data_IF_650065980607
#
_entry.id   IF_650065980607
#
_cell.length_a   1.000
_cell.length_b   1.000
_cell.length_c   1.000
_cell.angle_alpha   90.00
_cell.angle_beta   90.00
_cell.angle_gamma   90.00
#
_symmetry.space_group_name_H-M   'P 1'
#
loop_
_entity.id
_entity.type
_entity.pdbx_description
1 polymer ?
#
# COMPACT_ATOMS: atom_id res chain seq x y z
N UNK A 1 62.58 40.33 -10.92
CA UNK A 1 62.10 40.27 -10.18
C UNK A 1 60.59 40.63 -10.68
N UNK A 2 60.09 41.38 -11.50
CA UNK A 2 58.98 41.69 -11.65
C UNK A 2 58.39 40.57 -13.02
N UNK A 3 59.33 40.32 -13.73
CA UNK A 3 59.22 39.63 -14.82
C UNK A 3 59.29 38.15 -14.55
N UNK A 4 59.67 37.80 -13.37
CA UNK A 4 59.05 35.75 -12.77
C UNK A 4 58.07 36.30 -11.81
N UNK A 5 57.62 37.03 -11.23
CA UNK A 5 56.25 37.01 -10.92
C UNK A 5 55.24 37.30 -11.34
N UNK A 6 55.26 37.55 -13.14
CA UNK A 6 53.81 37.76 -13.50
C UNK A 6 53.81 36.30 -14.41
N UNK A 7 55.27 35.40 -15.05
CA UNK A 7 55.12 34.88 -15.46
C UNK A 7 54.36 33.30 -14.57
N UNK A 8 54.45 33.11 -13.12
CA UNK A 8 54.22 32.71 -11.85
C UNK A 8 53.16 32.97 -11.67
N UNK A 9 52.38 33.73 -12.11
CA UNK A 9 51.14 34.35 -11.90
C UNK A 9 50.32 33.51 -13.03
N UNK A 10 50.87 33.76 -14.19
CA UNK A 10 49.78 33.57 -15.09
C UNK A 10 50.17 31.69 -15.35
N UNK A 11 51.27 31.05 -14.87
CA UNK A 11 51.30 29.77 -14.73
C UNK A 11 49.94 28.84 -13.73
N UNK A 12 49.74 29.93 -12.46
CA UNK A 12 48.94 29.78 -11.70
C UNK A 12 47.58 29.78 -12.54
N UNK A 13 47.11 30.61 -12.82
CA UNK A 13 45.83 31.24 -13.86
C UNK A 13 45.50 29.81 -14.63
N UNK A 14 46.49 29.35 -15.47
CA UNK A 14 46.32 28.81 -16.30
C UNK A 14 45.83 26.86 -15.48
N UNK A 15 46.42 26.74 -14.35
CA UNK A 15 45.96 25.75 -14.28
C UNK A 15 44.94 25.61 -12.86
N UNK A 16 43.84 26.64 -12.77
CA UNK A 16 42.83 26.72 -12.34
C UNK A 16 41.75 26.51 -13.16
N UNK A 17 42.19 26.77 -14.26
CA UNK A 17 41.04 26.56 -15.35
C UNK A 17 40.86 24.50 -15.63
N UNK A 18 41.93 23.95 -15.36
CA UNK A 18 41.58 22.54 -15.93
C UNK A 18 40.86 21.94 -14.23
N UNK A 19 40.05 22.72 -14.34
CA UNK A 19 38.96 21.89 -12.98
C UNK A 19 38.25 21.47 -13.62
N UNK A 20 38.55 19.75 -13.50
CA UNK A 20 37.60 18.45 -14.06
C UNK A 20 36.73 19.22 -14.15
N UNK A 21 35.70 19.60 -15.24
CA UNK A 21 34.75 19.07 -15.51
C UNK A 21 34.21 17.24 -15.90
N UNK A 22 34.36 16.76 -14.40
CA UNK A 22 33.62 15.37 -14.14
C UNK A 22 31.53 15.63 -14.81
N UNK A 23 31.97 15.82 -16.05
CA UNK A 23 30.71 15.39 -16.40
C UNK A 23 30.13 14.10 -15.83
N UNK A 24 29.62 14.28 -14.57
CA UNK A 24 28.58 13.35 -13.40
C UNK A 24 27.17 13.44 -14.46
N UNK A 25 27.13 12.90 -15.40
CA UNK A 25 25.92 12.48 -15.79
C UNK A 25 25.24 11.05 -14.65
N UNK A 26 24.22 11.78 -14.30
CA UNK A 26 23.54 10.44 -13.70
C UNK A 26 22.92 9.50 -14.41
N UNK A 27 23.78 8.31 -14.72
CA UNK A 27 22.95 7.46 -15.76
C UNK A 27 21.74 7.26 -14.75
N UNK A 28 20.68 7.64 -14.69
CA UNK A 28 19.14 7.71 -14.35
C UNK A 28 18.76 6.43 -14.87
N UNK A 29 19.29 5.77 -15.93
CA UNK A 29 18.43 4.27 -16.01
C UNK A 29 19.78 3.43 -15.59
N UNK A 30 18.86 2.85 -14.17
CA UNK A 30 19.40 1.59 -13.18
C UNK A 30 18.23 0.84 -13.17
N UNK A 31 18.31 -0.31 -13.88
CA UNK A 31 17.10 -1.15 -13.83
C UNK A 31 17.29 -2.11 -12.55
N UNK A 32 16.13 -2.57 -12.33
CA UNK A 32 15.58 -3.26 -10.79
C UNK A 32 16.10 -4.44 -11.40
N UNK A 33 16.46 -5.56 -10.14
CA UNK A 33 16.56 -7.06 -10.54
C UNK A 33 15.21 -7.70 -10.77
N UNK A 34 15.01 -8.95 -11.49
CA UNK A 34 13.80 -9.12 -11.15
C UNK A 34 13.64 -9.99 -9.67
N UNK A 35 11.98 -10.13 -9.30
CA UNK A 35 11.86 -10.87 -7.98
C UNK A 35 10.54 -11.84 -8.23
N UNK A 36 10.27 -12.41 -7.61
CA UNK A 36 9.23 -13.25 -7.63
C UNK A 36 8.37 -13.36 -6.01
N UNK A 37 7.29 -13.79 -5.97
CA UNK A 37 6.66 -14.28 -4.32
C UNK A 37 7.03 -15.40 -3.95
N UNK A 38 7.59 -15.50 -2.41
CA UNK A 38 7.33 -15.97 -1.92
C UNK A 38 6.62 -16.94 -0.84
N UNK A 39 4.89 -16.19 -0.91
CA UNK A 39 3.91 -16.34 -0.45
C UNK A 39 2.89 -17.00 -1.54
N UNK A 40 2.68 -18.08 -1.44
CA UNK A 40 1.38 -18.23 -2.93
C UNK A 40 0.12 -17.62 -1.99
N UNK A 41 -1.06 -18.43 -2.93
CA UNK A 41 -2.37 -17.58 -3.18
C UNK A 41 -2.58 -18.53 -1.78
N UNK A 42 -4.06 -17.65 -1.39
CA UNK A 42 -4.12 -18.13 0.84
C UNK A 42 -5.81 -17.92 0.48
N UNK A 43 -6.06 -18.86 1.04
CA UNK A 43 -7.73 -18.21 1.78
C UNK A 43 -7.62 -18.10 3.91
N UNK A 44 -8.37 -17.10 3.62
CA UNK A 44 -8.92 -16.55 4.93
C UNK A 44 -10.28 -16.49 5.50
N UNK A 45 -10.69 -17.29 6.25
CA UNK A 45 -12.08 -16.62 7.67
C UNK A 45 -11.54 -15.39 8.09
N UNK A 46 -12.30 -14.08 7.70
CA UNK A 46 -12.26 -13.12 8.90
C UNK A 46 -13.53 -13.24 9.94
N UNK A 47 -12.81 -12.60 11.17
CA UNK A 47 -13.90 -12.57 12.21
C UNK A 47 -14.01 -11.06 12.55
N UNK A 48 -13.15 -10.33 12.41
CA UNK A 48 -14.01 -9.20 12.74
C UNK A 48 -12.55 -8.90 14.12
N UNK A 49 -12.54 -10.18 14.88
CA UNK A 49 -11.92 -9.52 16.25
C UNK A 49 -10.67 -10.56 16.35
N UNK A 50 -10.43 -11.16 15.39
CA UNK A 50 -8.99 -12.48 15.47
C UNK A 50 -7.86 -11.74 15.23
N UNK A 51 -6.77 -12.18 15.97
CA UNK A 51 -5.70 -11.60 16.12
C UNK A 51 -4.93 -12.62 15.01
N UNK A 52 -5.35 -13.27 14.29
CA UNK A 52 -4.38 -13.51 12.95
C UNK A 52 -4.35 -12.81 12.02
N UNK A 53 -3.31 -12.89 11.40
CA UNK A 53 -2.67 -12.23 10.17
C UNK A 53 -2.28 -12.90 9.10
N UNK A 54 -2.15 -12.42 7.78
CA UNK A 54 -2.14 -12.83 6.63
C UNK A 54 -0.24 -12.41 6.26
N UNK A 55 0.47 -12.74 6.13
CA UNK A 55 1.75 -12.79 5.91
C UNK A 55 1.74 -12.71 4.01
N UNK A 56 2.16 -11.32 3.17
CA UNK A 56 2.36 -11.60 2.13
C UNK A 56 4.11 -11.11 1.76
N UNK A 57 4.75 -12.29 1.16
CA UNK A 57 6.07 -11.94 1.40
C UNK A 57 6.59 -12.18 -0.19
N UNK A 58 7.80 -11.47 -0.77
CA UNK A 58 8.10 -11.48 -2.12
C UNK A 58 9.87 -11.79 -1.71
N UNK A 59 10.56 -11.82 -2.73
CA UNK A 59 12.11 -11.17 -3.06
C UNK A 59 12.60 -10.49 -3.09
N UNK A 60 13.87 -9.86 -3.12
CA UNK A 60 13.65 -8.77 -3.04
C UNK A 60 14.90 -8.33 -4.11
N UNK A 61 14.03 -7.43 -4.65
CA UNK A 61 14.67 -6.49 -5.56
C UNK A 61 15.84 -5.42 -5.42
N UNK A 62 16.86 -5.53 -6.39
CA UNK A 62 18.03 -4.61 -6.02
C UNK A 62 18.16 -3.83 -7.45
N UNK A 63 18.84 -2.51 -7.46
CA UNK A 63 18.91 -1.54 -8.28
C UNK A 63 20.38 -1.70 -8.55
N UNK A 64 21.01 -1.66 -10.17
CA UNK A 64 22.10 -1.86 -10.37
C UNK A 64 23.25 -0.78 -9.79
N UNK A 65 22.88 0.24 -9.03
CA UNK A 65 23.32 1.28 -8.67
C UNK A 65 23.17 1.40 -7.47
N UNK A 66 22.60 0.04 -6.80
CA UNK A 66 22.77 -0.10 -5.43
C UNK A 66 21.80 1.31 -4.56
N UNK A 67 21.08 2.23 -5.28
CA UNK A 67 20.02 2.60 -4.30
C UNK A 67 18.90 1.80 -3.71
N UNK A 68 18.32 2.40 -3.09
CA UNK A 68 16.97 1.75 -2.12
C UNK A 68 15.97 1.16 -2.57
N UNK A 69 15.00 0.14 -2.65
CA UNK A 69 13.84 -0.07 -3.76
C UNK A 69 12.74 -0.21 -2.20
N UNK A 70 12.31 0.31 -3.24
CA UNK A 70 10.84 0.63 -1.54
C UNK A 70 9.50 -0.46 -2.74
N UNK A 71 8.67 -0.66 -2.15
CA UNK A 71 7.34 -1.98 -2.53
C UNK A 71 6.76 -1.17 -2.35
N UNK A 72 4.89 -1.49 -3.11
CA UNK A 72 4.31 -1.33 -2.87
C UNK A 72 3.14 -2.30 -3.27
N UNK A 73 2.29 -2.94 -2.49
CA UNK A 73 1.28 -3.91 -2.70
C UNK A 73 -0.01 -3.14 -3.19
N UNK A 74 -0.18 -4.01 -4.25
CA UNK A 74 -1.63 -3.06 -5.14
C UNK A 74 -2.71 -4.27 -4.33
N UNK A 75 -4.32 -4.14 -4.57
CA UNK A 75 -5.46 -4.89 -4.36
C UNK A 75 -6.13 -4.38 -5.45
N UNK A 76 -7.37 -5.66 -6.21
CA UNK A 76 -8.23 -5.50 -6.87
C UNK A 76 -8.83 -6.38 -6.90
N UNK A 77 -10.32 -6.24 -7.22
CA UNK A 77 -11.31 -7.07 -7.13
C UNK A 77 -11.20 -7.72 -8.72
N UNK A 78 -10.76 -7.25 -9.70
CA UNK A 78 -10.47 -7.79 -10.97
C UNK A 78 -8.72 -8.04 -11.16
N UNK A 79 -9.36 -9.77 -11.34
CA UNK A 79 -7.78 -10.07 -12.26
C UNK A 79 -6.44 -9.65 -12.66
N UNK A 80 -7.27 -9.37 -13.81
CA UNK A 80 -6.64 -8.29 -14.97
C UNK A 80 -6.39 -7.03 -15.18
N UNK A 81 -7.06 -6.20 -13.81
CA UNK A 81 -7.40 -4.83 -14.18
C UNK A 81 -6.89 -4.29 -12.23
N UNK A 82 -5.44 -4.03 -12.75
CA UNK A 82 -4.45 -3.25 -11.75
C UNK A 82 -4.75 -1.59 -11.83
N UNK A 83 -5.27 -0.77 -12.88
CA UNK A 83 -5.14 -0.06 -13.12
C UNK A 83 -5.31 1.60 -12.15
N UNK A 84 -6.67 0.97 -11.58
CA UNK A 84 -7.53 1.10 -10.81
C UNK A 84 -7.56 0.79 -9.34
N UNK A 85 -6.28 0.49 -8.48
CA UNK A 85 -6.31 -0.53 -7.53
C UNK A 85 -6.98 0.13 -6.42
N UNK A 86 -8.18 -1.10 -6.23
CA UNK A 86 -9.15 -0.99 -4.88
C UNK A 86 -8.91 -0.70 -3.63
N UNK A 87 -7.27 -1.15 -3.22
CA UNK A 87 -6.15 -0.35 -2.14
C UNK A 87 -5.13 -0.82 -2.32
N UNK A 88 -3.95 0.54 -1.76
CA UNK A 88 -2.96 0.22 -1.75
C UNK A 88 -2.15 -0.13 -0.74
N UNK A 89 -1.06 -0.35 -0.60
CA UNK A 89 -0.80 -0.70 1.14
C UNK A 89 0.93 -0.60 0.87
N UNK A 90 1.58 0.39 1.64
CA UNK A 90 2.63 0.42 1.95
C UNK A 90 3.33 -0.74 2.84
N UNK A 91 4.68 -1.50 2.64
CA UNK A 91 5.20 -2.29 3.81
C UNK A 91 6.04 -1.74 4.63
N UNK A 92 6.26 -2.11 5.69
CA UNK A 92 6.82 -1.32 7.02
C UNK A 92 8.39 -0.65 6.02
N UNK A 93 8.46 0.28 7.23
CA UNK A 93 9.98 1.14 6.74
C UNK A 93 9.81 2.00 5.80
N UNK A 94 8.59 2.11 5.23
CA UNK A 94 8.13 3.29 4.66
C UNK A 94 8.63 2.86 2.66
N UNK A 95 7.67 1.51 3.08
CA UNK A 95 7.70 0.56 2.22
C UNK A 95 9.19 -0.44 1.69
N UNK A 96 10.29 -0.31 2.39
CA UNK A 96 11.26 -0.90 2.03
C UNK A 96 11.01 -2.47 2.38
N UNK A 97 10.46 -3.24 3.32
CA UNK A 97 10.57 -3.96 3.96
C UNK A 97 9.74 -4.88 2.55
N UNK A 98 10.43 -5.84 1.82
CA UNK A 98 9.56 -7.43 1.28
C UNK A 98 8.98 -7.88 1.71
N UNK A 99 8.25 -7.86 2.86
CA UNK A 99 6.83 -8.60 3.14
C UNK A 99 6.12 -7.30 4.06
N UNK A 100 4.42 -7.74 3.75
CA UNK A 100 3.69 -7.50 4.93
C UNK A 100 3.03 -7.87 5.83
N UNK A 101 3.02 -7.65 7.13
CA UNK A 101 1.25 -8.29 7.68
C UNK A 101 0.31 -7.64 7.66
N UNK A 102 -0.25 -8.05 7.54
CA UNK A 102 -1.78 -7.61 7.30
C UNK A 102 -2.70 -8.52 8.43
N UNK A 103 -3.52 -7.84 9.60
CA UNK A 103 -4.13 -8.18 10.89
C UNK A 103 -5.79 -8.52 9.92
N UNK A 104 -6.66 -9.21 10.22
CA UNK A 104 -7.63 -9.62 10.18
C UNK A 104 -8.57 -8.59 9.92
N UNK A 105 -8.56 -7.37 11.20
CA UNK A 105 -9.10 -5.91 10.80
C UNK A 105 -9.06 -5.07 9.28
N UNK A 106 -7.59 -5.18 8.92
CA UNK A 106 -6.87 -4.57 8.05
C UNK A 106 -7.29 -5.41 6.76
N UNK A 107 -7.74 -6.68 6.24
CA UNK A 107 -8.28 -7.32 5.69
C UNK A 107 -9.06 -7.55 5.13
N UNK A 108 -10.18 -7.36 6.19
CA UNK A 108 -11.63 -6.92 6.39
C UNK A 108 -12.41 -5.50 5.52
N UNK A 109 -11.17 -4.46 6.27
CA UNK A 109 -11.45 -3.00 5.03
C UNK A 109 -11.08 -3.17 3.68
N UNK A 110 -9.63 -3.92 3.56
CA UNK A 110 -9.19 -4.00 1.61
C UNK A 110 -10.34 -5.36 0.91
N UNK A 111 -10.93 -5.90 1.56
CA UNK A 111 -11.93 -6.94 1.22
C UNK A 111 -13.37 -6.06 0.96
N UNK A 112 -13.77 -5.22 1.65
CA UNK A 112 -14.50 -4.18 1.41
C UNK A 112 -14.52 -3.31 0.61
N UNK A 113 -13.52 -2.47 0.71
CA UNK A 113 -12.75 -2.08 -0.48
C UNK A 113 -12.89 -2.61 -2.33
N UNK A 114 -12.26 -3.84 -2.14
CA UNK A 114 -12.64 -4.65 -3.62
C UNK A 114 -14.12 -5.26 -3.11
N UNK A 115 -14.68 -4.56 -3.30
CA UNK A 115 -16.48 -5.03 -3.17
C UNK A 115 -16.70 -6.16 -2.72
N UNK A 116 -15.60 -7.40 -1.80
CA UNK A 116 -16.36 -8.24 -1.35
C UNK A 116 -17.56 -7.95 -0.18
N UNK A 117 -18.55 -8.52 -0.62
CA UNK A 117 -19.73 -8.80 0.39
C UNK A 117 -19.48 -9.25 1.83
N UNK A 118 -21.07 -8.97 2.78
CA UNK A 118 -20.60 -9.51 4.01
C UNK A 118 -21.01 -11.15 3.72
N UNK A 119 -20.80 -11.74 4.56
CA UNK A 119 -21.17 -13.32 4.55
C UNK A 119 -21.23 -14.11 3.28
N UNK A 120 -20.04 -13.10 2.37
CA UNK A 120 -19.63 -14.03 0.64
C UNK A 120 -18.32 -14.43 1.06
N UNK A 121 -17.70 -15.43 0.35
CA UNK A 121 -16.55 -15.73 0.01
C UNK A 121 -16.29 -15.88 -1.55
N UNK A 122 -15.37 -14.85 -1.31
CA UNK A 122 -14.82 -13.91 -2.81
C UNK A 122 -13.13 -14.19 -2.76
N UNK A 123 -12.86 -14.03 -4.19
CA UNK A 123 -10.88 -13.85 -4.20
C UNK A 123 -10.92 -12.18 -4.81
N UNK A 124 -9.90 -11.92 -4.00
CA UNK A 124 -9.24 -10.63 -4.44
C UNK A 124 -7.46 -10.68 -4.62
N UNK A 125 -7.45 -9.89 -5.90
CA UNK A 125 -6.00 -10.17 -6.19
C UNK A 125 -5.37 -8.95 -5.70
N UNK A 126 -4.04 -9.20 -5.91
CA UNK A 126 -3.35 -8.66 -5.46
C UNK A 126 -1.56 -8.88 -6.12
N UNK A 127 -0.70 -7.41 -6.47
CA UNK A 127 0.21 -7.48 -6.84
C UNK A 127 1.52 -6.86 -6.13
N UNK A 128 2.41 -7.11 -6.66
CA UNK A 128 3.46 -6.39 -5.67
C UNK A 128 4.25 -5.34 -6.80
N UNK A 129 4.48 -3.77 -6.82
CA UNK A 129 5.85 -2.99 -7.64
C UNK A 129 6.37 -3.13 -6.76
N UNK A 130 7.89 -3.13 -6.93
CA UNK A 130 9.09 -2.38 -6.71
C UNK A 130 9.97 -1.50 -7.70
N UNK A 131 9.90 -0.29 -7.25
CA UNK A 131 10.14 0.72 -7.34
C UNK A 131 11.71 2.18 -7.00
N UNK A 132 12.88 2.02 -7.52
CA UNK A 132 13.91 2.86 -6.73
C UNK A 132 13.51 4.43 -6.99
N UNK A 133 12.18 4.69 -7.17
CA UNK A 133 11.64 5.87 -7.65
C UNK A 133 12.28 6.98 -8.45
N UNK A 134 12.82 5.76 -9.93
CA UNK A 134 12.76 6.74 -11.07
C UNK A 134 12.37 5.13 -11.92
N UNK A 135 12.74 3.87 -11.74
CA UNK A 135 12.17 2.81 -12.69
C UNK A 135 11.09 1.86 -11.59
N UNK A 136 10.42 1.27 -12.28
CA UNK A 136 9.10 0.43 -11.25
C UNK A 136 9.63 -1.25 -12.11
N UNK A 137 9.26 -1.97 -11.07
CA UNK A 137 8.90 -3.27 -12.10
C UNK A 137 8.15 -4.36 -11.03
N UNK A 138 7.46 -5.13 -11.83
CA UNK A 138 5.90 -5.78 -11.27
C UNK A 138 7.13 -7.02 -10.83
N UNK A 139 6.74 -7.86 -10.20
CA UNK A 139 6.89 -9.05 -9.39
C UNK A 139 6.69 -10.53 -11.16
N UNK A 140 7.76 -11.51 -10.90
CA UNK A 140 7.80 -12.60 -12.57
C UNK A 140 6.17 -12.89 -12.27
N UNK A 141 5.43 -13.31 -11.44
CA UNK A 141 3.75 -14.29 -11.41
C UNK A 141 3.34 -12.84 -11.90
N UNK A 142 3.11 -11.77 -11.98
CA UNK A 142 2.40 -10.30 -12.05
C UNK A 142 1.32 -10.33 -10.76
N UNK A 143 0.58 -11.36 -10.37
CA UNK A 143 -0.25 -11.49 -9.39
C UNK A 143 -0.26 -12.53 -8.42
N UNK A 144 -1.18 -12.64 -7.42
CA UNK A 144 -1.43 -13.90 -6.64
C UNK A 144 -3.32 -13.41 -6.07
N UNK A 145 -3.69 -14.05 -5.60
CA UNK A 145 -4.96 -13.68 -4.77
C UNK A 145 -5.41 -14.32 -3.20
N UNK A 146 -6.08 -13.48 -2.51
CA UNK A 146 -6.66 -13.98 -1.09
C UNK A 146 -7.68 -14.51 -1.14
N UNK A 147 -8.50 -15.68 -1.16
CA UNK A 147 -9.93 -15.77 -0.97
C UNK A 147 -10.29 -15.97 0.67
N UNK A 148 -11.18 -14.74 0.59
CA UNK A 148 -11.53 -14.13 2.07
C UNK A 148 -13.12 -14.29 1.86
N UNK A 149 -13.54 -15.07 3.11
CA UNK A 149 -14.67 -14.79 3.78
C UNK A 149 -14.64 -14.16 4.76
N UNK A 150 -15.67 -12.81 4.58
CA UNK A 150 -16.35 -12.05 5.39
C UNK A 150 -17.21 -12.19 6.24
N UNK A 151 -17.15 -11.49 7.60
CA UNK A 151 -18.16 -12.10 8.49
C UNK A 151 -19.19 -10.91 8.27
N UNK A 152 -20.81 -11.45 8.91
CA UNK A 152 -21.51 -10.38 9.30
C UNK A 152 -21.29 -9.28 9.81
N UNK A 153 -21.75 -7.84 9.33
CA UNK A 153 -20.77 -6.68 9.85
C UNK A 153 -20.92 -6.51 11.03
N UNK A 154 -21.82 -6.89 11.85
CA UNK A 154 -22.03 -6.93 13.18
C UNK A 154 -22.04 -8.13 13.90
N UNK A 155 -21.32 -8.31 15.06
CA UNK A 155 -21.35 -9.42 15.57
C UNK A 155 -22.93 -9.89 16.56
N UNK A 156 -23.94 -9.01 16.60
CA UNK A 156 -25.08 -9.02 16.52
C UNK A 156 -25.80 -7.68 16.58
N UNK A 157 -26.36 -7.31 15.70
CA UNK A 157 -27.49 -6.16 16.25
C UNK A 157 -28.06 -5.44 17.39
N UNK A 158 -27.89 -4.60 18.03
CA UNK A 158 -28.08 -4.21 18.87
C UNK A 158 -29.50 -4.42 19.04
N UNK A 159 -30.49 -4.41 20.04
CA UNK A 159 -31.69 -5.17 20.22
C UNK A 159 -32.37 -3.06 19.90
N UNK A 160 -31.41 -2.23 20.65
CA UNK A 160 -31.85 -0.80 20.36
C UNK A 160 -30.90 -0.42 19.83
N UNK A 161 -31.08 1.03 18.96
CA UNK A 161 -30.39 1.97 18.87
C UNK A 161 -31.10 3.40 19.00
N UNK A 162 -29.96 4.20 19.28
CA UNK A 162 -30.29 5.95 19.79
C UNK A 162 -30.01 6.79 19.13
N UNK A 163 -30.61 7.61 18.59
CA UNK A 163 -29.97 8.96 17.76
C UNK A 163 -29.82 9.92 18.68
N UNK A 164 -29.20 10.99 18.63
CA UNK A 164 -29.05 12.02 19.66
C UNK A 164 -28.50 12.99 18.05
N UNK A 165 -28.57 14.32 18.38
CA UNK A 165 -27.55 15.77 17.47
C UNK A 165 -28.29 16.49 17.99
N UNK A 166 -27.98 17.35 16.84
CA UNK A 166 -28.63 18.86 17.00
C UNK A 166 -29.97 18.74 16.08
N UNK A 167 -30.26 17.74 15.57
CA UNK A 167 -31.24 17.71 14.63
C UNK A 167 -32.38 17.18 15.26
N UNK A 168 -31.97 16.29 16.54
CA UNK A 168 -33.00 15.78 17.11
C UNK A 168 -33.70 16.94 18.18
N UNK A 169 -35.08 16.55 18.66
CA UNK A 169 -35.50 17.23 19.76
C UNK A 169 -34.74 17.36 21.60
N UNK A 170 -34.38 16.34 21.30
CA UNK A 170 -32.94 16.20 22.60
C UNK A 170 -31.75 16.84 22.31
N UNK A 171 -31.55 17.28 21.11
CA UNK A 171 -30.23 17.80 20.85
C UNK A 171 -29.29 16.80 21.34
N UNK A 172 -28.15 16.81 21.67
CA UNK A 172 -26.65 16.14 22.01
C UNK A 172 -26.83 15.80 23.26
N UNK A 173 -28.29 15.60 23.97
CA UNK A 173 -28.25 15.16 25.42
C UNK A 173 -28.45 13.75 25.29
N UNK A 174 -27.67 12.62 25.77
CA UNK A 174 -28.01 11.35 25.32
C UNK A 174 -28.98 10.80 26.25
N UNK A 175 -29.78 11.66 27.59
CA UNK A 175 -30.67 10.97 28.56
C UNK A 175 -32.27 11.23 27.41
N UNK A 176 -31.58 12.16 26.64
CA UNK A 176 -33.15 12.39 25.68
C UNK A 176 -33.11 11.47 24.35
N UNK A 177 -31.85 10.88 24.39
CA UNK A 177 -31.99 10.17 22.83
C UNK A 177 -33.22 9.29 22.54
N UNK A 178 -33.15 9.66 20.95
CA UNK A 178 -34.54 9.07 20.44
C UNK A 178 -34.19 7.43 20.09
N UNK A 179 -34.85 6.17 20.28
CA UNK A 179 -35.21 5.23 20.14
C UNK A 179 -35.70 5.05 18.77
N UNK A 180 -34.66 4.36 17.52
CA UNK A 180 -34.42 4.32 16.45
C UNK A 180 -35.64 2.84 16.47
N UNK A 181 -37.25 2.78 16.04
CA UNK A 181 -38.03 1.67 15.66
C UNK A 181 -37.02 0.56 14.58
N UNK A 182 -36.82 -0.55 14.54
CA UNK A 182 -36.07 -1.42 13.62
C UNK A 182 -37.65 -1.42 12.63
N UNK A 183 -37.63 -1.18 11.16
CA UNK A 183 -38.39 -1.27 10.23
C UNK A 183 -38.36 -2.89 9.95
N UNK A 184 -39.72 -3.29 10.27
CA UNK A 184 -40.21 -4.88 9.95
C UNK A 184 -39.69 -5.02 8.59
N UNK A 185 -38.64 -6.02 8.18
CA UNK A 185 -38.82 -6.68 6.30
C UNK A 185 -40.36 -7.30 6.03
N UNK A 186 -41.05 -6.23 5.28
CA UNK A 186 -41.77 -6.68 4.95
C UNK A 186 -41.87 -7.83 4.10
N UNK A 187 -42.59 -8.98 4.99
CA UNK A 187 -41.82 -10.61 4.14
C UNK A 187 -42.74 -10.47 2.62
N UNK A 188 -41.87 -10.58 1.66
CA UNK A 188 -42.50 -10.43 0.09
C UNK A 188 -43.38 -11.96 0.18
N UNK A 189 -44.56 -12.02 -0.30
CA UNK A 189 -45.65 -12.58 -0.32
C UNK A 189 -45.06 -14.24 -1.11
#
# INVERSE_FOLDING_TARGET
>A
MKTIIKYLFISLVTLAIVSCESKYEPTLETTLSDFGFVTGDTSMVLTGTSTKTVWLKWEKSTAENSTLVFYKVQFSDDQDDFSSPTYELLPGRLGSNNFVEISDSMLNIIAEKSSIRQLSTEKMYWRVIASNGINSKIAKEEKRFIEVTRPAGFAAFPEKLYITGTATPGGDDLSKAIQIKALKKKSDP
#
